data_IF_389471785182
#
_entry.id   IF_389471785182
#
_cell.length_a   1.000
_cell.length_b   1.000
_cell.length_c   1.000
_cell.angle_alpha   90.00
_cell.angle_beta   90.00
_cell.angle_gamma   90.00
#
_symmetry.space_group_name_H-M   'P 1'
#
loop_
_entity.id
_entity.type
_entity.pdbx_description
1 polymer ?
#
# COMPACT_ATOMS: atom_id res chain seq x y z
N UNK A 1 2.98 -29.07 6.21
CA UNK A 1 1.45 -28.45 6.43
C UNK A 1 1.42 -27.12 5.38
N UNK A 2 0.92 -28.06 4.59
CA UNK A 2 0.40 -26.57 3.34
C UNK A 2 -0.56 -25.26 4.34
N UNK A 3 0.23 -24.03 3.99
CA UNK A 3 0.33 -22.76 4.48
C UNK A 3 -1.52 -22.26 4.00
N UNK A 4 -2.78 -22.44 4.67
CA UNK A 4 -3.93 -22.34 3.87
C UNK A 4 -4.23 -20.80 3.68
N UNK A 5 -4.12 -20.61 1.92
CA UNK A 5 -3.80 -19.38 1.68
C UNK A 5 -5.62 -18.74 1.57
N UNK A 6 -5.75 -18.00 3.01
CA UNK A 6 -7.00 -17.33 3.17
C UNK A 6 -6.94 -16.14 2.44
N UNK A 7 -7.75 -16.16 1.73
CA UNK A 7 -8.13 -15.30 0.55
C UNK A 7 -8.20 -14.17 0.88
N UNK A 8 -8.29 -13.62 2.71
CA UNK A 8 -8.86 -12.81 3.00
C UNK A 8 -7.92 -11.62 3.62
N UNK A 9 -7.64 -10.53 3.56
CA UNK A 9 -6.46 -9.72 4.17
C UNK A 9 -6.28 -9.52 5.09
N UNK A 10 -5.55 -9.56 5.87
CA UNK A 10 -5.03 -9.56 7.65
C UNK A 10 -4.83 -8.30 7.86
N UNK A 11 -5.19 -8.52 9.14
CA UNK A 11 -5.29 -6.58 9.71
C UNK A 11 -4.36 -5.82 9.70
N UNK A 12 -2.96 -6.56 9.76
CA UNK A 12 -1.53 -5.79 9.53
C UNK A 12 -1.54 -5.52 8.06
N UNK A 13 -2.29 -6.26 7.37
CA UNK A 13 -2.42 -5.45 5.95
C UNK A 13 -3.23 -4.39 5.76
N UNK A 14 -4.11 -4.57 5.96
CA UNK A 14 -5.29 -3.66 5.89
C UNK A 14 -5.38 -2.65 6.81
N UNK A 15 -4.62 -2.36 7.89
CA UNK A 15 -3.94 -0.81 8.03
C UNK A 15 -2.86 -0.75 7.19
N UNK A 16 -1.73 -1.32 6.80
CA UNK A 16 -0.86 -1.18 6.22
C UNK A 16 -1.40 -0.07 5.20
N UNK A 17 -2.64 -0.39 4.24
CA UNK A 17 -3.24 -0.02 3.34
C UNK A 17 -3.81 1.53 3.18
N UNK A 18 -4.11 1.56 4.63
CA UNK A 18 -4.39 2.75 5.32
C UNK A 18 -3.74 3.60 5.66
N UNK A 19 -2.35 3.27 5.79
CA UNK A 19 -1.18 3.99 6.34
C UNK A 19 -0.32 4.40 5.20
N UNK A 20 -0.53 3.34 4.01
CA UNK A 20 0.15 3.96 3.18
C UNK A 20 -0.53 4.32 1.84
N UNK A 21 -1.94 4.76 2.05
CA UNK A 21 -2.77 5.84 1.21
C UNK A 21 -3.08 7.37 2.02
N UNK A 22 -2.19 7.09 3.13
CA UNK A 22 -2.52 8.49 3.91
C UNK A 22 -0.82 9.00 3.95
N UNK A 23 0.27 8.60 3.32
CA UNK A 23 1.46 9.11 3.91
C UNK A 23 2.03 8.62 2.32
N UNK A 24 1.49 8.18 1.21
CA UNK A 24 2.04 7.82 -0.23
C UNK A 24 3.45 7.41 -0.17
N UNK A 25 4.22 6.65 1.43
CA UNK A 25 5.39 5.93 1.35
C UNK A 25 5.35 4.66 1.90
N UNK A 26 5.81 3.54 1.41
CA UNK A 26 5.98 2.32 1.30
C UNK A 26 7.20 1.81 3.13
N UNK A 27 7.70 2.54 3.08
CA UNK A 27 8.44 2.18 4.25
C UNK A 27 7.60 3.05 5.62
N UNK A 28 7.01 3.74 5.52
CA UNK A 28 6.92 4.67 6.37
C UNK A 28 5.41 4.02 6.89
N UNK A 29 4.25 3.74 5.78
CA UNK A 29 3.19 2.80 6.44
C UNK A 29 3.39 1.42 6.65
N UNK A 30 4.76 0.53 6.07
CA UNK A 30 5.16 -0.27 6.84
C UNK A 30 5.61 0.13 8.47
N UNK A 31 6.54 0.98 8.77
CA UNK A 31 6.67 1.60 9.65
C UNK A 31 5.71 1.86 11.03
N UNK A 32 4.27 2.09 10.81
CA UNK A 32 3.33 2.16 11.26
C UNK A 32 2.20 1.05 12.13
N UNK A 33 2.97 0.18 10.96
CA UNK A 33 2.24 -1.51 11.57
C UNK A 33 2.90 -2.43 11.84
N UNK A 34 4.03 -1.92 12.22
CA UNK A 34 5.19 -2.83 12.85
C UNK A 34 5.80 -2.60 13.86
N UNK A 35 5.32 -3.28 15.03
CA UNK A 35 5.55 -3.04 16.20
C UNK A 35 6.79 -3.35 16.99
N UNK A 36 7.67 -4.57 16.41
CA UNK A 36 8.99 -4.90 16.86
C UNK A 36 10.28 -4.08 16.07
N UNK A 37 11.31 -4.48 16.80
CA UNK A 37 12.60 -3.88 16.41
C UNK A 37 13.01 -5.34 15.09
N UNK A 38 13.76 -4.07 13.82
CA UNK A 38 14.19 -4.79 12.85
C UNK A 38 15.38 -3.76 12.62
N UNK A 39 16.20 -4.29 11.78
CA UNK A 39 17.42 -3.61 11.24
C UNK A 39 17.06 -2.62 10.10
N UNK A 40 17.33 -1.67 9.47
CA UNK A 40 16.47 -0.54 8.55
C UNK A 40 16.56 -1.05 6.94
N UNK A 41 17.52 -1.96 6.90
CA UNK A 41 17.47 -3.26 5.79
C UNK A 41 16.86 -3.78 5.66
N UNK A 42 16.18 -4.73 6.59
CA UNK A 42 15.36 -5.76 6.73
C UNK A 42 13.90 -4.99 6.60
N UNK A 43 13.55 -3.97 7.47
CA UNK A 43 12.68 -3.18 7.50
C UNK A 43 11.51 -2.89 5.80
N UNK A 44 13.04 -2.74 5.03
CA UNK A 44 12.62 -2.26 3.26
C UNK A 44 12.55 -3.23 3.09
N UNK A 45 12.97 -4.67 2.78
CA UNK A 45 12.72 -5.23 2.42
C UNK A 45 11.36 -6.03 2.84
N UNK A 46 11.24 -6.06 3.41
CA UNK A 46 9.72 -6.69 4.35
C UNK A 46 8.38 -5.63 3.57
N UNK A 47 8.77 -4.71 4.07
CA UNK A 47 7.83 -3.26 3.06
C UNK A 47 7.65 -3.54 1.55
N UNK A 48 8.71 -4.00 1.36
CA UNK A 48 8.80 -4.28 -0.40
C UNK A 48 8.10 -5.74 -0.64
N UNK A 49 7.97 -6.60 0.18
CA UNK A 49 7.43 -7.81 0.09
C UNK A 49 6.28 -7.65 0.49
N UNK A 50 5.14 -6.85 1.49
CA UNK A 50 4.09 -6.38 2.07
C UNK A 50 3.49 -5.74 0.86
N UNK A 51 4.10 -4.78 0.20
CA UNK A 51 3.65 -4.16 -0.94
C UNK A 51 3.26 -5.10 -2.43
N UNK A 52 4.12 -5.89 -2.65
CA UNK A 52 3.87 -7.19 -3.71
C UNK A 52 3.25 -8.19 -3.91
N UNK A 53 2.18 -8.33 -2.70
CA UNK A 53 1.40 -8.93 -2.53
C UNK A 53 0.05 -8.65 -3.06
N UNK A 54 -0.32 -9.55 -3.33
CA UNK A 54 -1.47 -9.08 -4.51
C UNK A 54 -2.58 -8.65 -3.93
N UNK A 55 -3.16 -9.01 -2.56
CA UNK A 55 -4.16 -9.19 -1.77
C UNK A 55 -3.99 -7.17 -1.11
N UNK A 56 -2.91 -7.09 -1.14
CA UNK A 56 -2.39 -5.64 -0.55
C UNK A 56 -3.04 -4.66 -1.38
N UNK A 57 -2.08 -4.98 -2.92
CA UNK A 57 -2.06 -3.90 -3.94
C UNK A 57 -4.08 -3.95 -4.61
N UNK A 58 -4.63 -5.09 -4.14
CA UNK A 58 -6.02 -4.97 -4.89
C UNK A 58 -6.66 -3.90 -4.07
N UNK A 59 -6.19 -4.09 -2.58
CA UNK A 59 -7.21 -3.72 -1.53
C UNK A 59 -6.91 -1.84 -2.05
N UNK A 60 -5.55 -1.71 -2.10
CA UNK A 60 -5.32 -0.40 -1.88
C UNK A 60 -5.99 0.31 -3.50
N UNK A 61 -6.18 -0.56 -4.64
CA UNK A 61 -6.72 0.12 -6.03
C UNK A 61 -8.41 0.38 -5.59
N UNK A 62 -9.11 -0.74 -5.05
CA UNK A 62 -10.52 -0.32 -4.48
C UNK A 62 -10.77 1.24 -3.43
N UNK A 63 -10.03 1.21 -2.42
CA UNK A 63 -9.67 2.80 -1.20
C UNK A 63 -9.18 3.88 -2.39
N UNK A 64 -8.33 3.98 -3.00
CA UNK A 64 -8.26 5.04 -4.24
C UNK A 64 -9.43 5.05 -5.05
N UNK A 65 -10.00 4.35 -5.89
CA UNK A 65 -11.02 4.53 -6.32
C UNK A 65 -11.70 5.64 -5.38
N UNK A 66 -12.36 4.65 -3.90
CA UNK A 66 -13.15 4.96 -3.20
C UNK A 66 -12.97 6.43 -2.74
N UNK A 67 -11.65 6.43 -3.00
CA UNK A 67 -10.97 8.07 -2.33
C UNK A 67 -11.60 9.16 -3.36
N UNK A 68 -11.37 8.57 -4.47
CA UNK A 68 -11.61 9.50 -5.94
C UNK A 68 -12.67 9.54 -6.11
N UNK A 69 -13.70 8.39 -6.00
CA UNK A 69 -15.30 8.70 -6.46
C UNK A 69 -15.91 10.07 -5.16
N UNK A 70 -15.10 9.80 -3.48
CA UNK A 70 -15.50 11.21 -3.12
C UNK A 70 -14.79 12.29 -3.18
N UNK A 71 -14.11 12.97 -4.39
CA UNK A 71 -13.42 13.86 -4.32
C UNK A 71 -12.37 14.24 -3.79
N UNK A 72 -11.76 13.37 -2.70
CA UNK A 72 -10.75 13.24 -1.91
C UNK A 72 -9.33 12.93 -2.61
N UNK A 73 -8.52 14.30 -1.69
CA UNK A 73 -6.82 14.09 -2.26
C UNK A 73 -6.44 12.84 -1.76
N UNK A 74 -5.99 12.14 -2.86
CA UNK A 74 -4.71 11.08 -2.80
C UNK A 74 -3.39 11.81 -2.48
N UNK A 75 -2.34 11.08 -1.87
CA UNK A 75 -1.23 11.45 -1.85
C UNK A 75 -0.46 11.29 -2.71
N UNK A 76 0.97 11.84 -2.49
CA UNK A 76 1.86 11.81 -3.50
C UNK A 76 2.30 10.65 -3.54
N UNK A 77 2.30 9.65 -4.62
CA UNK A 77 2.54 8.57 -4.46
C UNK A 77 4.43 8.61 -5.19
N UNK A 78 5.41 7.84 -4.61
CA UNK A 78 6.92 8.21 -5.66
C UNK A 78 6.73 7.05 -7.22
N UNK A 79 7.26 8.48 -7.89
CA UNK A 79 7.48 7.48 -9.24
C UNK A 79 7.94 6.22 -9.25
N UNK A 80 7.60 5.56 -10.27
CA UNK A 80 8.26 4.25 -10.61
C UNK A 80 7.45 3.59 -9.54
N UNK A 81 6.58 3.68 -8.62
CA UNK A 81 5.97 2.80 -7.58
C UNK A 81 5.14 1.80 -8.37
N UNK A 82 4.33 0.43 -8.15
CA UNK A 82 3.40 -0.03 -8.45
C UNK A 82 2.08 1.19 -8.58
N UNK A 83 1.65 1.84 -7.10
CA UNK A 83 0.72 2.36 -7.54
C UNK A 83 0.67 3.39 -7.79
N UNK A 84 1.36 4.23 -8.29
CA UNK A 84 2.08 5.61 -9.12
C UNK A 84 2.05 5.04 -10.61
N UNK A 85 2.41 3.61 -11.00
CA UNK A 85 2.67 3.79 -12.67
C UNK A 85 0.90 2.88 -12.57
N UNK A 86 0.13 2.27 -11.98
CA UNK A 86 -1.24 2.04 -11.42
C UNK A 86 -1.92 3.24 -12.31
N UNK A 87 -2.02 4.36 -11.10
CA UNK A 87 -2.90 5.56 -11.59
C UNK A 87 -2.70 6.11 -12.98
N UNK A 88 -1.40 6.29 -13.43
CA UNK A 88 -0.93 6.49 -14.88
C UNK A 88 -1.48 6.06 -15.79
N UNK A 89 -1.65 4.03 -15.76
CA UNK A 89 -1.92 3.70 -17.00
C UNK A 89 -3.57 3.91 -16.76
N UNK A 90 -4.69 4.04 -15.55
CA UNK A 90 -6.11 4.25 -15.23
C UNK A 90 -6.37 6.54 -15.21
N UNK A 91 -5.18 6.82 -16.17
CA UNK A 91 -5.80 8.28 -16.42
C UNK A 91 -6.31 8.81 -14.73
N UNK A 92 -6.06 8.55 -13.43
CA UNK A 92 -6.22 8.72 -12.17
C UNK A 92 -5.52 9.59 -11.75
N UNK A 93 -4.39 9.93 -12.41
CA UNK A 93 -3.62 10.79 -11.74
C UNK A 93 -3.93 12.32 -11.01
N UNK A 94 -3.19 12.22 -9.96
CA UNK A 94 -3.96 13.76 -9.40
C UNK A 94 -2.89 15.23 -9.92
N UNK A 95 -3.50 16.01 -11.00
CA UNK A 95 -2.96 17.18 -11.19
C UNK A 95 -2.61 18.17 -9.51
N UNK A 96 -1.03 18.31 -9.43
CA UNK A 96 -0.76 19.05 -8.71
C UNK A 96 -1.51 20.22 -8.22
#
# INVERSE_FOLDING_TARGET
MPRIRTETLTEKQEAFCLAYLKCGNILKAYQAVNTGTMKPHSMRARASEMMNDYRVFNRLKQLVQAHKARGEHLPKFRKGSLMAEWLESNNLKNDP
#
